data_IF_514872677116
#
_entry.id   IF_514872677116
#
_cell.length_a   1.000
_cell.length_b   1.000
_cell.length_c   1.000
_cell.angle_alpha   90.00
_cell.angle_beta   90.00
_cell.angle_gamma   90.00
#
_symmetry.space_group_name_H-M   'P 1'
#
loop_
_entity.id
_entity.type
_entity.pdbx_description
1 polymer ?
#
# COMPACT_ATOMS: atom_id res chain seq x y z
N UNK A 1 -3.45 -7.41 4.06
CA UNK A 1 -3.43 -6.53 3.12
C UNK A 1 -3.29 -7.44 1.67
N UNK A 2 -3.38 -6.85 0.22
CA UNK A 2 -2.86 -7.84 -0.44
C UNK A 2 -1.40 -7.72 -0.52
N UNK A 3 -0.76 -9.01 -0.57
CA UNK A 3 0.56 -8.81 -0.86
C UNK A 3 1.24 -9.04 -1.77
N UNK A 4 0.70 -8.31 -2.98
CA UNK A 4 0.60 -8.30 -4.69
C UNK A 4 1.19 -9.51 -5.34
N UNK A 5 1.53 -10.57 -4.74
CA UNK A 5 2.62 -12.04 -4.97
C UNK A 5 1.90 -12.55 -6.25
N UNK A 6 0.39 -12.37 -6.25
CA UNK A 6 0.12 -13.01 -7.91
C UNK A 6 -0.20 -12.32 -8.82
N UNK A 7 -0.18 -12.60 -9.90
CA UNK A 7 -0.70 -12.01 -11.42
C UNK A 7 -1.72 -13.10 -11.93
N UNK A 8 -2.66 -12.70 -12.11
CA UNK A 8 -3.63 -13.97 -12.84
C UNK A 8 -4.11 -12.76 -14.22
N UNK A 9 -3.67 -13.96 -15.30
CA UNK A 9 -3.84 -13.37 -16.86
C UNK A 9 -4.95 -13.87 -17.42
N UNK A 10 -6.13 -13.28 -17.71
CA UNK A 10 -6.77 -14.05 -18.32
C UNK A 10 -6.90 -13.25 -19.98
N UNK A 11 -6.64 -14.71 -20.97
CA UNK A 11 -6.48 -14.50 -22.04
C UNK A 11 -8.15 -14.62 -22.66
N UNK A 12 -8.60 -14.07 -23.53
CA UNK A 12 -10.42 -14.37 -24.36
C UNK A 12 -9.85 -13.79 -25.62
N UNK A 13 -9.94 -15.39 -26.65
CA UNK A 13 -9.61 -15.10 -28.14
C UNK A 13 -11.53 -14.74 -28.52
N UNK A 14 -11.62 -13.62 -29.19
CA UNK A 14 -13.11 -13.14 -29.40
C UNK A 14 -13.29 -13.76 -30.92
N UNK A 15 -14.67 -13.83 -31.60
CA UNK A 15 -14.93 -14.75 -32.93
C UNK A 15 -15.11 -13.60 -33.65
N UNK A 16 -14.30 -13.46 -34.95
CA UNK A 16 -14.36 -12.48 -35.80
C UNK A 16 -16.19 -12.56 -36.23
N UNK A 17 -16.83 -11.53 -36.54
CA UNK A 17 -18.07 -10.95 -37.21
C UNK A 17 -19.32 -10.82 -35.87
N UNK A 18 -20.26 -10.16 -36.13
CA UNK A 18 -21.08 -9.49 -35.26
C UNK A 18 -21.86 -10.38 -34.31
N UNK A 19 -21.83 -10.10 -32.77
CA UNK A 19 -22.73 -10.93 -32.33
C UNK A 19 -23.67 -11.34 -32.47
N UNK A 20 -24.24 -12.61 -32.06
CA UNK A 20 -25.55 -12.91 -33.01
C UNK A 20 -26.92 -12.36 -31.93
N UNK A 21 -27.86 -11.53 -32.68
CA UNK A 21 -28.72 -11.02 -32.35
C UNK A 21 -29.86 -11.30 -30.76
N UNK A 22 -29.67 -10.27 -29.59
CA UNK A 22 -29.75 -10.75 -28.88
C UNK A 22 -31.49 -11.11 -28.38
N UNK A 23 -32.57 -10.49 -29.91
CA UNK A 23 -34.24 -10.67 -29.56
C UNK A 23 -34.45 -12.16 -30.40
N UNK A 24 -33.35 -12.60 -31.06
CA UNK A 24 -33.12 -13.90 -31.92
C UNK A 24 -32.07 -14.86 -31.92
N UNK A 25 -31.31 -14.92 -31.01
CA UNK A 25 -30.35 -15.63 -30.51
C UNK A 25 -30.94 -16.53 -29.76
N UNK A 26 -30.16 -18.22 -30.43
CA UNK A 26 -30.40 -19.36 -29.77
C UNK A 26 -29.48 -19.25 -28.84
N UNK A 27 -29.72 -20.40 -27.89
CA UNK A 27 -28.49 -20.94 -26.98
C UNK A 27 -27.12 -21.60 -27.59
N UNK A 28 -27.25 -22.05 -28.69
CA UNK A 28 -26.60 -22.52 -29.60
C UNK A 28 -25.84 -21.37 -29.95
N UNK A 29 -26.63 -20.82 -30.38
CA UNK A 29 -25.73 -19.62 -30.94
C UNK A 29 -25.11 -18.51 -30.33
N UNK A 30 -25.10 -18.35 -29.16
CA UNK A 30 -24.26 -17.86 -28.14
C UNK A 30 -23.21 -18.67 -27.35
N UNK A 31 -23.53 -20.14 -27.55
CA UNK A 31 -22.43 -21.17 -27.63
C UNK A 31 -21.57 -21.03 -28.36
N UNK A 32 -22.27 -21.26 -29.37
CA UNK A 32 -20.83 -20.86 -30.55
C UNK A 32 -19.93 -19.48 -31.07
N UNK A 33 -20.77 -18.55 -30.38
CA UNK A 33 -19.74 -17.51 -30.50
C UNK A 33 -19.30 -17.26 -29.13
N UNK A 34 -19.14 -18.05 -27.53
CA UNK A 34 -18.14 -18.33 -26.65
C UNK A 34 -17.16 -17.61 -27.09
N UNK A 35 -16.18 -16.58 -26.60
CA UNK A 35 -14.80 -16.59 -26.65
C UNK A 35 -14.35 -17.39 -26.36
N UNK A 36 -12.98 -18.33 -26.67
CA UNK A 36 -12.08 -19.30 -25.87
C UNK A 36 -11.66 -18.31 -25.03
N UNK A 37 -11.51 -18.99 -23.68
CA UNK A 37 -10.81 -18.58 -22.60
C UNK A 37 -9.82 -19.00 -22.26
N UNK A 38 -8.85 -18.79 -21.71
CA UNK A 38 -7.57 -19.31 -20.92
C UNK A 38 -7.42 -18.41 -19.80
N UNK A 39 -6.74 -19.13 -19.01
CA UNK A 39 -6.06 -18.26 -17.57
C UNK A 39 -4.75 -18.92 -16.93
N UNK A 40 -4.02 -18.30 -16.47
CA UNK A 40 -2.86 -18.54 -16.02
C UNK A 40 -2.46 -17.94 -14.58
N UNK A 41 -1.66 -18.48 -13.47
CA UNK A 41 -1.40 -17.96 -12.67
C UNK A 41 -0.17 -17.49 -12.24
N UNK A 42 0.77 -16.56 -12.25
CA UNK A 42 2.17 -15.96 -12.39
C UNK A 42 2.16 -15.55 -10.44
N UNK A 43 3.40 -16.41 -10.15
CA UNK A 43 3.84 -16.15 -8.67
C UNK A 43 4.52 -14.97 -9.23
N UNK A 44 4.81 -13.75 -8.60
CA UNK A 44 5.80 -12.51 -8.36
C UNK A 44 6.87 -12.73 -7.74
N UNK A 45 7.72 -13.17 -7.76
CA UNK A 45 9.00 -13.36 -7.47
C UNK A 45 10.71 -13.11 -7.64
N UNK A 46 11.50 -13.68 -6.83
CA UNK A 46 12.93 -13.43 -7.78
C UNK A 46 13.18 -13.91 -8.74
N UNK A 47 12.50 -15.21 -9.70
CA UNK A 47 12.77 -15.80 -10.99
C UNK A 47 12.04 -15.31 -11.93
N UNK A 48 10.96 -14.13 -11.71
CA UNK A 48 10.81 -12.82 -12.77
C UNK A 48 11.80 -12.11 -12.77
N UNK A 49 12.60 -11.60 -13.67
CA UNK A 49 13.40 -10.96 -13.79
C UNK A 49 12.42 -9.51 -13.98
N UNK A 50 12.85 -8.39 -13.17
CA UNK A 50 12.83 -7.26 -13.13
C UNK A 50 12.91 -6.07 -14.71
N UNK A 51 11.57 -5.47 -15.00
CA UNK A 51 12.07 -4.52 -15.98
C UNK A 51 13.16 -3.29 -15.70
N UNK A 52 14.36 -3.34 -16.76
CA UNK A 52 15.25 -2.25 -16.52
C UNK A 52 15.39 -0.96 -16.63
N UNK A 53 13.86 -0.46 -17.70
CA UNK A 53 13.34 1.19 -17.97
C UNK A 53 12.43 1.29 -16.46
N UNK A 54 11.64 -0.17 -15.58
CA UNK A 54 10.87 0.30 -14.61
C UNK A 54 12.05 0.42 -13.06
N UNK A 55 13.37 -0.48 -13.42
CA UNK A 55 14.15 -0.38 -11.85
C UNK A 55 14.53 0.99 -12.00
N UNK A 56 15.17 1.32 -12.97
CA UNK A 56 15.68 3.04 -13.11
C UNK A 56 14.57 3.84 -12.75
N UNK A 57 13.75 3.57 -13.39
CA UNK A 57 12.32 4.59 -12.51
C UNK A 57 11.98 4.58 -10.75
N UNK A 58 12.10 3.19 -9.93
CA UNK A 58 11.97 3.10 -8.96
C UNK A 58 13.24 3.30 -7.87
N UNK A 59 14.46 3.28 -8.98
CA UNK A 59 15.33 3.68 -7.95
C UNK A 59 15.61 5.35 -7.77
N UNK A 60 15.42 5.83 -8.99
CA UNK A 60 15.33 7.26 -9.02
C UNK A 60 14.13 8.27 -8.06
N UNK A 61 12.57 7.57 -7.57
CA UNK A 61 11.83 7.65 -6.93
C UNK A 61 12.56 7.26 -5.44
N UNK A 62 13.15 5.89 -5.02
CA UNK A 62 13.41 5.73 -4.37
C UNK A 62 14.68 6.26 -3.37
N UNK A 63 15.35 7.16 -4.28
CA UNK A 63 16.59 8.17 -4.04
C UNK A 63 15.68 9.53 -3.43
N UNK A 64 14.59 10.47 -4.51
CA UNK A 64 14.01 11.06 -3.53
C UNK A 64 13.45 10.67 -2.58
N UNK A 65 12.31 9.79 -1.95
CA UNK A 65 11.88 9.83 -0.89
C UNK A 65 13.17 9.68 0.07
N UNK A 66 14.13 8.73 0.05
CA UNK A 66 15.71 8.93 1.00
C UNK A 66 15.90 10.60 1.38
N UNK A 67 15.77 11.01 0.38
CA UNK A 67 16.37 12.69 0.73
C UNK A 67 15.44 13.36 1.46
N UNK A 68 14.03 13.07 1.34
CA UNK A 68 12.95 13.84 1.65
C UNK A 68 13.15 13.12 3.64
N UNK A 69 13.25 11.85 3.39
CA UNK A 69 13.09 11.39 4.48
C UNK A 69 13.98 11.49 6.02
N UNK A 70 15.64 12.28 4.90
CA UNK A 70 16.50 12.26 5.73
C UNK A 70 16.64 14.32 6.31
N UNK A 71 16.12 14.79 6.02
CA UNK A 71 15.38 16.29 6.34
C UNK A 71 14.38 16.19 7.64
N UNK A 72 15.67 16.62 9.03
CA UNK A 72 14.56 16.89 10.17
C UNK A 72 13.95 18.28 9.68
N UNK A 73 12.60 17.39 10.27
CA UNK A 73 10.94 18.12 10.05
C UNK A 73 10.98 19.08 11.33
N UNK A 74 11.23 18.56 12.85
CA UNK A 74 11.01 18.78 14.28
C UNK A 74 11.98 18.50 14.80
N UNK A 75 12.35 19.98 15.74
CA UNK A 75 13.93 19.55 16.62
C UNK A 75 12.83 19.25 18.43
N UNK A 76 13.56 18.62 19.40
CA UNK A 76 13.24 18.40 20.45
C UNK A 76 13.91 18.46 22.14
N UNK A 77 13.32 19.78 22.69
CA UNK A 77 14.11 20.37 23.68
C UNK A 77 14.32 18.76 25.18
N UNK A 78 13.87 17.88 24.62
CA UNK A 78 13.11 16.45 25.73
C UNK A 78 13.48 15.39 25.33
N UNK A 79 14.01 14.15 25.33
CA UNK A 79 13.68 12.94 25.04
C UNK A 79 12.68 12.69 25.17
N UNK A 80 11.86 11.93 23.71
CA UNK A 80 10.59 11.10 24.18
C UNK A 80 10.33 9.80 23.71
N UNK A 81 9.87 9.59 24.81
CA UNK A 81 10.32 7.76 25.07
C UNK A 81 8.72 7.03 24.30
N UNK A 82 9.39 6.10 23.07
CA UNK A 82 8.70 5.68 22.45
C UNK A 82 8.88 4.07 22.74
N UNK A 83 9.46 3.31 23.72
CA UNK A 83 9.57 1.98 24.54
C UNK A 83 7.89 1.82 24.61
N UNK A 84 7.87 0.16 23.80
CA UNK A 84 6.98 -0.52 23.60
C UNK A 84 6.72 -0.82 25.22
N UNK A 85 7.49 -0.98 26.16
CA UNK A 85 6.91 -1.27 27.50
C UNK A 85 6.11 0.36 28.34
N UNK A 86 6.61 1.14 27.64
CA UNK A 86 6.05 2.69 28.31
C UNK A 86 4.65 2.65 27.41
N UNK A 87 4.77 3.00 26.25
CA UNK A 87 3.49 3.57 25.55
C UNK A 87 2.16 2.70 25.72
N UNK A 88 2.52 1.45 25.95
CA UNK A 88 1.39 0.64 26.12
C UNK A 88 0.72 0.17 27.12
N UNK A 89 1.88 0.20 28.09
CA UNK A 89 1.43 0.82 30.07
C UNK A 89 0.90 1.80 30.69
N UNK A 90 1.31 2.87 30.43
CA UNK A 90 1.36 4.45 30.93
C UNK A 90 1.04 5.05 29.81
N UNK A 91 1.15 6.70 30.38
CA UNK A 91 0.91 7.99 29.59
C UNK A 91 2.55 7.90 29.38
N UNK A 92 3.12 8.52 27.87
CA UNK A 92 4.41 8.54 27.19
C UNK A 92 4.34 10.00 26.56
N UNK A 93 4.92 11.03 27.00
CA UNK A 93 5.55 12.40 25.90
C UNK A 93 5.64 12.36 24.12
N UNK A 94 6.10 10.71 24.32
CA UNK A 94 5.80 10.60 22.25
C UNK A 94 4.34 10.59 22.07
N UNK A 95 3.34 9.80 23.08
CA UNK A 95 1.89 10.07 22.78
C UNK A 95 1.33 11.25 23.16
N UNK A 96 1.46 12.07 24.01
CA UNK A 96 1.10 13.23 23.71
C UNK A 96 1.24 14.24 22.72
N UNK A 97 3.13 14.60 22.12
CA UNK A 97 3.35 14.65 20.77
C UNK A 97 2.57 14.22 19.65
N UNK A 98 2.34 13.37 19.35
CA UNK A 98 1.75 12.44 18.54
C UNK A 98 -0.32 12.82 18.73
N UNK A 99 -0.75 13.02 19.70
CA UNK A 99 -1.99 13.08 19.73
C UNK A 99 -2.27 14.98 19.20
N UNK A 100 -1.41 15.85 19.87
CA UNK A 100 -1.25 17.40 19.60
C UNK A 100 -1.04 17.45 18.00
N UNK A 101 -0.02 16.89 17.58
CA UNK A 101 0.02 16.73 16.35
C UNK A 101 -1.42 16.41 15.50
N UNK A 102 -2.15 15.41 15.73
CA UNK A 102 -3.15 14.96 14.83
C UNK A 102 -4.52 16.12 15.36
N UNK A 103 -4.43 16.15 16.46
CA UNK A 103 -5.59 17.64 17.18
C UNK A 103 -5.27 18.60 16.66
N UNK A 104 -4.26 19.29 15.91
CA UNK A 104 -4.01 20.25 15.36
C UNK A 104 -4.24 20.06 13.68
N UNK A 105 -3.80 19.15 13.35
CA UNK A 105 -3.80 19.24 12.05
C UNK A 105 -5.40 18.72 11.63
N UNK A 106 -6.17 17.96 12.31
CA UNK A 106 -7.20 17.28 11.70
C UNK A 106 -8.63 18.53 12.53
N UNK A 107 -8.00 20.00 13.43
CA UNK A 107 -9.03 20.72 13.55
C UNK A 107 -9.95 20.29 15.11
N UNK A 108 -9.44 19.33 15.52
CA UNK A 108 -10.41 18.19 16.39
C UNK A 108 -10.16 18.74 18.09
N UNK A 109 -10.57 18.31 18.70
CA UNK A 109 -11.61 19.12 20.30
C UNK A 109 -10.70 17.66 20.89
N UNK A 110 -10.47 16.56 20.86
CA UNK A 110 -10.32 15.20 21.64
C UNK A 110 -9.65 14.55 20.61
N UNK A 111 -8.05 13.83 20.43
CA UNK A 111 -7.88 12.71 20.25
C UNK A 111 -7.15 11.87 20.85
N UNK A 112 -7.82 10.46 20.30
CA UNK A 112 -7.79 8.87 21.23
C UNK A 112 -6.80 8.34 20.82
N UNK A 113 -5.18 7.85 20.64
CA UNK A 113 -4.46 7.11 20.06
C UNK A 113 -3.99 5.60 20.36
N UNK A 114 -4.30 4.50 19.32
CA UNK A 114 -3.84 3.21 19.95
C UNK A 114 -1.94 3.53 20.00
N UNK A 115 -1.31 2.97 21.15
CA UNK A 115 -0.33 3.03 20.70
C UNK A 115 0.31 1.74 20.13
N UNK A 116 -0.49 0.92 19.64
CA UNK A 116 -0.75 -0.66 18.93
C UNK A 116 0.59 0.36 17.63
N UNK A 117 -0.25 1.77 17.18
CA UNK A 117 0.47 1.82 15.99
C UNK A 117 1.54 2.79 16.23
N UNK A 118 2.31 3.33 17.09
CA UNK A 118 3.68 3.40 17.57
C UNK A 118 4.76 2.25 17.48
N UNK A 119 5.80 2.43 16.46
CA UNK A 119 6.51 1.18 16.62
C UNK A 119 7.84 1.12 16.61
N UNK A 120 8.35 2.07 16.86
CA UNK A 120 9.85 2.62 17.09
C UNK A 120 10.42 2.28 18.35
N UNK A 121 9.99 1.57 19.28
CA UNK A 121 10.41 0.96 20.58
C UNK A 121 11.92 1.48 20.57
N UNK A 122 12.15 2.56 21.16
CA UNK A 122 13.39 3.55 21.35
C UNK A 122 13.07 4.76 22.57
N UNK A 123 14.11 5.26 23.04
CA UNK A 123 13.76 6.64 23.09
C UNK A 123 14.81 7.71 22.00
N UNK A 124 13.80 8.20 22.04
CA UNK A 124 14.36 9.68 20.80
C UNK A 124 15.08 10.51 21.25
N UNK A 125 16.61 10.91 22.12
CA UNK A 125 16.86 11.87 22.31
C UNK A 125 16.74 13.19 22.06
N UNK A 126 16.65 14.27 22.97
CA UNK A 126 16.57 15.61 22.46
C UNK A 126 17.83 16.14 21.51
N UNK A 127 17.05 16.80 20.51
CA UNK A 127 17.57 17.31 19.12
C UNK A 127 16.93 16.84 18.14
#
# INVERSE_FOLDING_TARGET
GTDFRELTTIRLALKDGPAPDPAAATADAYTAHRPAMSHARTELNKSVPEDQEVDKLVDFYAAEMEAQLDEAMVWSLTDLDARFTVIRSTESNMGNFVCDIVRIAMDAEVVLFNSGTLRSDMVHGAG
#
